data_IF_170536664161
#
_entry.id   IF_170536664161
#
_cell.length_a   1.000
_cell.length_b   1.000
_cell.length_c   1.000
_cell.angle_alpha   90.00
_cell.angle_beta   90.00
_cell.angle_gamma   90.00
#
_symmetry.space_group_name_H-M   'P 1'
#
loop_
_entity.id
_entity.type
_entity.pdbx_description
1 polymer ?
#
# COMPACT_ATOMS: atom_id res chain seq x y z
N UNK A 1 -13.02 43.84 25.76
CA UNK A 1 -11.74 43.71 25.71
C UNK A 1 -11.99 42.51 24.04
N UNK A 2 -12.02 43.01 23.25
CA UNK A 2 -10.50 43.25 21.79
C UNK A 2 -10.46 41.93 21.52
N UNK A 3 -10.82 41.56 19.99
CA UNK A 3 -10.88 41.76 18.63
C UNK A 3 -9.79 41.54 18.19
N UNK A 4 -9.48 40.83 17.19
CA UNK A 4 -8.44 40.56 15.63
C UNK A 4 -6.89 40.31 15.85
N UNK A 5 -6.69 38.92 15.08
CA UNK A 5 -7.10 39.34 13.88
C UNK A 5 -6.98 37.81 12.98
N UNK A 6 -7.89 37.07 12.38
CA UNK A 6 -7.61 37.04 10.52
C UNK A 6 -6.64 37.20 9.74
N UNK A 7 -6.60 35.64 9.11
CA UNK A 7 -6.70 35.72 7.59
C UNK A 7 -6.03 34.58 7.00
N UNK A 8 -6.72 33.75 6.23
CA UNK A 8 -6.58 33.07 4.78
C UNK A 8 -7.62 32.28 4.84
N UNK A 9 -8.28 32.37 3.97
CA UNK A 9 -8.74 32.63 2.49
C UNK A 9 -8.35 31.73 1.75
N UNK A 10 -9.42 31.24 0.95
CA UNK A 10 -9.81 30.64 -0.46
C UNK A 10 -9.43 29.05 -0.93
N UNK A 11 -10.14 28.11 -1.13
CA UNK A 11 -10.72 27.18 -2.32
C UNK A 11 -11.60 26.19 -1.73
N UNK A 12 -12.80 26.69 -1.26
CA UNK A 12 -13.77 25.69 -1.19
C UNK A 12 -14.69 26.17 -2.51
N UNK A 13 -14.28 25.72 -4.07
CA UNK A 13 -14.86 25.95 -4.94
C UNK A 13 -15.93 24.46 -5.05
N UNK A 14 -17.24 25.17 -3.88
CA UNK A 14 -18.70 24.33 -4.38
C UNK A 14 -18.78 23.77 -5.85
N UNK A 15 -18.67 22.73 -6.12
CA UNK A 15 -19.22 21.98 -7.15
C UNK A 15 -20.59 21.27 -7.06
N UNK A 16 -21.28 22.25 -7.36
CA UNK A 16 -22.78 21.93 -7.36
C UNK A 16 -22.79 21.36 -8.73
N UNK A 17 -23.47 19.65 -8.45
CA UNK A 17 -24.18 19.02 -9.45
C UNK A 17 -24.96 19.96 -10.43
N UNK A 18 -24.33 20.36 -11.51
CA UNK A 18 -25.14 20.92 -12.55
C UNK A 18 -25.34 19.92 -13.64
N UNK A 19 -26.70 19.56 -13.93
CA UNK A 19 -27.38 18.47 -14.69
C UNK A 19 -26.60 19.29 -16.16
N UNK A 20 -25.70 17.85 -16.73
CA UNK A 20 -25.44 18.23 -17.83
C UNK A 20 -26.43 18.24 -18.94
N UNK A 21 -26.78 19.31 -19.22
CA UNK A 21 -27.71 19.45 -20.68
C UNK A 21 -27.01 18.75 -21.94
N UNK A 22 -27.18 17.45 -21.82
CA UNK A 22 -26.49 16.77 -23.05
C UNK A 22 -27.43 17.07 -24.50
N UNK A 23 -26.88 17.68 -25.59
CA UNK A 23 -27.51 18.41 -26.19
C UNK A 23 -27.93 17.18 -27.57
N UNK A 24 -28.99 16.78 -27.41
CA UNK A 24 -29.97 15.81 -28.30
C UNK A 24 -29.95 16.58 -29.91
N UNK A 25 -28.39 16.02 -30.15
CA UNK A 25 -28.52 16.49 -31.68
C UNK A 25 -28.24 15.33 -32.22
N UNK A 26 -29.03 14.02 -32.26
CA UNK A 26 -29.43 13.18 -33.00
C UNK A 26 -29.77 13.41 -34.25
N UNK A 27 -28.67 12.50 -35.07
CA UNK A 27 -28.54 12.69 -36.62
C UNK A 27 -27.37 12.04 -36.94
N UNK A 28 -27.42 11.09 -37.48
CA UNK A 28 -26.24 9.96 -37.96
C UNK A 28 -25.66 9.07 -36.84
N UNK A 29 -26.05 8.36 -35.95
CA UNK A 29 -26.04 6.93 -35.66
C UNK A 29 -26.64 5.69 -36.29
N UNK A 30 -26.27 5.02 -37.08
CA UNK A 30 -27.54 3.55 -37.53
C UNK A 30 -27.74 3.02 -36.20
N UNK A 31 -28.49 2.72 -35.45
CA UNK A 31 -28.87 1.64 -34.76
C UNK A 31 -27.53 0.79 -34.85
N UNK A 32 -26.92 0.61 -33.84
CA UNK A 32 -25.82 -0.13 -33.93
C UNK A 32 -26.76 -1.70 -33.45
N UNK A 33 -26.81 -2.50 -34.17
CA UNK A 33 -27.12 -4.29 -33.91
C UNK A 33 -26.20 -4.65 -32.52
N UNK A 34 -26.69 -5.51 -31.36
CA UNK A 34 -26.64 -5.64 -30.42
C UNK A 34 -25.51 -6.42 -30.77
N UNK A 35 -24.13 -6.85 -30.82
CA UNK A 35 -23.36 -7.61 -30.95
C UNK A 35 -22.98 -8.31 -29.31
N UNK A 36 -21.79 -9.18 -29.32
CA UNK A 36 -21.44 -9.78 -27.83
C UNK A 36 -20.98 -8.83 -27.41
N UNK A 37 -20.99 -9.32 -26.16
CA UNK A 37 -20.46 -8.28 -24.99
C UNK A 37 -18.48 -9.18 -24.80
N UNK A 38 -18.28 -7.76 -25.66
CA UNK A 38 -16.21 -8.09 -25.31
C UNK A 38 -15.58 -7.40 -24.15
N UNK A 39 -15.38 -8.70 -23.57
CA UNK A 39 -14.36 -8.76 -21.99
C UNK A 39 -13.54 -7.72 -21.61
N UNK A 40 -13.27 -6.98 -21.00
CA UNK A 40 -12.39 -6.27 -20.39
C UNK A 40 -10.94 -6.50 -20.55
N UNK A 41 -10.43 -7.64 -20.27
CA UNK A 41 -9.21 -8.37 -19.95
C UNK A 41 -8.55 -8.18 -21.87
N UNK A 42 -9.75 -8.56 -22.70
CA UNK A 42 -8.83 -8.44 -24.02
C UNK A 42 -8.51 -7.20 -24.63
N UNK A 43 -8.84 -6.37 -23.93
CA UNK A 43 -8.26 -4.42 -24.31
C UNK A 43 -7.55 -3.74 -23.07
N UNK A 44 -7.31 -4.27 -22.11
CA UNK A 44 -6.51 -3.52 -21.16
C UNK A 44 -5.94 -4.62 -20.43
N UNK A 45 -5.15 -4.31 -20.11
CA UNK A 45 -3.58 -4.98 -19.60
C UNK A 45 -2.74 -4.42 -18.46
N UNK A 46 -2.75 -4.23 -17.34
CA UNK A 46 -2.00 -3.27 -16.05
C UNK A 46 -0.49 -4.77 -16.80
N UNK A 47 0.52 -3.35 -16.80
CA UNK A 47 2.10 -3.92 -17.15
C UNK A 47 2.92 -2.88 -16.19
N UNK A 48 4.04 -3.41 -16.08
CA UNK A 48 5.28 -3.38 -15.67
C UNK A 48 6.74 -2.53 -16.74
N UNK A 49 7.47 -2.76 -16.81
CA UNK A 49 8.37 -2.62 -17.78
C UNK A 49 8.48 -4.19 -18.51
N UNK A 50 8.75 -4.83 -17.62
CA UNK A 50 8.96 -6.31 -18.00
C UNK A 50 8.24 -7.46 -17.96
N UNK A 51 6.68 -6.94 -17.00
CA UNK A 51 5.56 -8.36 -17.24
C UNK A 51 4.74 -7.42 -16.98
N UNK A 52 3.19 -8.54 -17.87
CA UNK A 52 2.12 -8.21 -17.72
C UNK A 52 1.48 -8.62 -16.72
N UNK A 53 0.50 -8.32 -15.94
CA UNK A 53 -0.20 -8.95 -14.67
C UNK A 53 -1.35 -8.98 -14.98
N UNK A 54 -1.57 -10.39 -14.35
CA UNK A 54 -3.06 -11.15 -14.97
C UNK A 54 -4.02 -10.35 -13.07
N UNK A 55 -4.88 -10.46 -13.68
CA UNK A 55 -5.86 -9.89 -13.01
C UNK A 55 -6.58 -10.89 -11.52
N UNK A 56 -6.91 -10.70 -10.41
CA UNK A 56 -7.47 -11.71 -9.59
C UNK A 56 -6.55 -12.03 -8.49
N UNK A 57 -5.03 -12.37 -9.11
CA UNK A 57 -4.12 -13.23 -8.56
C UNK A 57 -3.11 -12.12 -7.86
N UNK A 58 -2.99 -12.30 -6.50
CA UNK A 58 -1.81 -11.26 -6.03
C UNK A 58 -0.68 -11.14 -6.47
N UNK A 59 -0.10 -10.22 -6.82
CA UNK A 59 1.87 -9.96 -7.47
C UNK A 59 2.30 -9.44 -6.46
N UNK A 60 3.50 -9.61 -5.94
CA UNK A 60 4.57 -8.59 -5.33
C UNK A 60 5.36 -8.31 -6.12
N UNK A 61 5.88 -7.19 -5.99
CA UNK A 61 6.37 -5.95 -7.03
C UNK A 61 6.85 -4.79 -6.10
N UNK A 62 8.47 -4.92 -6.79
CA UNK A 62 9.64 -4.06 -6.33
C UNK A 62 9.02 -2.74 -6.16
N UNK A 63 9.90 -1.51 -5.72
CA UNK A 63 9.33 -0.15 -5.96
C UNK A 63 9.72 0.39 -7.04
N UNK A 64 10.78 -0.30 -7.98
CA UNK A 64 11.34 -0.12 -9.17
C UNK A 64 10.11 -0.48 -10.14
N UNK A 65 9.35 -1.36 -10.15
CA UNK A 65 8.24 -1.85 -11.12
C UNK A 65 7.22 -1.03 -10.57
N UNK A 66 6.74 -0.92 -9.51
CA UNK A 66 5.62 -0.26 -8.97
C UNK A 66 5.70 1.56 -9.67
N UNK A 67 6.76 1.97 -9.79
CA UNK A 67 7.02 3.26 -10.28
C UNK A 67 6.95 3.61 -11.81
N UNK A 68 6.78 2.38 -12.55
CA UNK A 68 6.88 2.31 -13.80
C UNK A 68 5.18 1.71 -14.35
N UNK A 69 4.55 1.47 -13.13
CA UNK A 69 2.72 0.26 -13.41
C UNK A 69 2.08 1.32 -14.36
N UNK A 70 1.43 1.00 -14.72
CA UNK A 70 0.39 1.31 -15.91
C UNK A 70 -0.69 0.32 -16.12
N UNK A 71 -1.55 1.00 -16.72
CA UNK A 71 -2.86 0.45 -17.52
C UNK A 71 -2.32 0.59 -18.92
N UNK A 72 -2.57 -0.44 -20.00
CA UNK A 72 -2.24 -0.53 -20.94
C UNK A 72 -3.36 -0.29 -21.79
N UNK A 73 -3.74 -0.10 -22.71
CA UNK A 73 -4.90 0.04 -24.06
C UNK A 73 -4.22 -0.67 -25.20
N UNK A 74 -4.87 -1.51 -24.89
CA UNK A 74 -4.61 -2.33 -26.27
C UNK A 74 -5.50 -2.32 -27.61
N UNK A 75 -5.49 -0.99 -28.07
CA UNK A 75 -6.43 -0.67 -29.09
C UNK A 75 -6.33 -1.02 -30.33
N UNK A 76 -5.39 -2.14 -31.05
CA UNK A 76 -5.89 -2.49 -32.22
C UNK A 76 -6.56 -4.09 -31.58
N UNK A 77 -7.08 -4.11 -30.40
CA UNK A 77 -7.99 -5.34 -29.97
C UNK A 77 -9.55 -5.21 -30.31
N UNK A 78 -9.37 -3.70 -30.34
CA UNK A 78 -11.01 -3.17 -30.46
C UNK A 78 -11.36 -2.81 -32.13
N UNK A 79 -12.56 -3.62 -32.29
CA UNK A 79 -13.33 -3.62 -33.62
C UNK A 79 -13.78 -2.40 -33.91
N UNK A 80 -14.49 -1.98 -34.92
CA UNK A 80 -14.83 -0.78 -35.84
C UNK A 80 -16.06 -0.34 -34.89
N UNK A 81 -16.52 -1.51 -34.79
CA UNK A 81 -18.15 -1.49 -33.57
C UNK A 81 -17.98 -1.16 -32.69
N UNK A 82 -17.06 -1.33 -31.71
CA UNK A 82 -16.69 -1.06 -30.14
C UNK A 82 -17.21 0.33 -29.86
N UNK A 83 -16.68 1.23 -30.87
CA UNK A 83 -16.82 2.56 -30.60
C UNK A 83 -15.58 2.72 -29.47
N UNK A 84 -15.33 4.22 -29.11
CA UNK A 84 -15.30 4.58 -28.02
C UNK A 84 -15.20 4.17 -26.78
N UNK A 85 -14.06 3.73 -25.74
CA UNK A 85 -14.32 3.14 -24.61
C UNK A 85 -13.68 4.11 -23.64
N UNK A 86 -14.91 4.38 -22.47
CA UNK A 86 -14.64 5.70 -21.43
C UNK A 86 -14.88 4.73 -19.98
N UNK A 87 -13.50 4.67 -19.66
CA UNK A 87 -12.91 3.96 -18.49
C UNK A 87 -12.77 4.78 -17.42
N UNK A 88 -12.75 4.30 -15.87
CA UNK A 88 -12.63 4.76 -14.71
C UNK A 88 -11.75 3.72 -14.12
N UNK A 89 -10.47 4.26 -13.72
CA UNK A 89 -9.49 3.28 -12.98
C UNK A 89 -9.28 3.77 -11.62
N UNK A 90 -9.82 3.65 -10.75
CA UNK A 90 -9.43 3.68 -9.25
C UNK A 90 -8.42 3.08 -8.94
N UNK A 91 -7.70 3.32 -8.39
CA UNK A 91 -6.36 2.97 -7.44
C UNK A 91 -6.26 3.23 -5.85
N UNK A 92 -6.33 2.21 -5.31
CA UNK A 92 -6.68 2.23 -4.17
C UNK A 92 -5.38 1.60 -3.06
N UNK A 93 -4.88 2.39 -2.44
CA UNK A 93 -3.36 1.91 -1.24
C UNK A 93 -4.09 1.82 -0.43
N UNK A 94 -3.23 0.96 0.47
CA UNK A 94 -3.70 0.82 2.07
C UNK A 94 -1.95 0.15 2.36
N UNK A 95 -1.83 0.61 3.49
CA UNK A 95 -0.51 0.07 4.25
C UNK A 95 -0.21 -1.27 4.34
N UNK A 96 0.85 -1.91 5.18
CA UNK A 96 0.21 -3.53 5.69
C UNK A 96 -0.64 -3.82 7.29
N UNK A 97 -0.98 -2.72 7.75
CA UNK A 97 -2.19 -2.53 8.31
C UNK A 97 -3.61 -2.27 8.01
N UNK A 98 -3.77 -2.34 6.79
CA UNK A 98 -5.13 -2.15 6.22
C UNK A 98 -5.53 -0.77 5.89
N UNK A 99 -4.56 0.11 6.58
CA UNK A 99 -5.31 1.44 6.83
C UNK A 99 -5.53 1.93 5.30
N UNK A 100 -6.17 2.56 5.09
CA UNK A 100 -6.53 3.49 3.99
C UNK A 100 -5.39 4.49 3.82
N UNK A 101 -4.19 4.70 2.60
CA UNK A 101 -2.96 5.64 2.64
C UNK A 101 -4.04 6.43 1.75
N UNK A 102 -4.26 6.11 0.20
CA UNK A 102 -4.73 6.99 -0.82
C UNK A 102 -5.75 6.16 -1.42
N UNK A 103 -6.83 7.15 -2.34
CA UNK A 103 -7.31 6.91 -3.30
C UNK A 103 -7.69 7.77 -4.35
N UNK A 104 -7.12 7.18 -5.45
CA UNK A 104 -6.96 8.14 -6.93
C UNK A 104 -8.14 7.26 -8.08
N UNK A 105 -8.78 8.35 -8.80
CA UNK A 105 -9.96 7.63 -9.72
C UNK A 105 -9.29 8.91 -10.68
N UNK A 106 -8.87 8.20 -11.74
CA UNK A 106 -8.24 8.59 -13.17
C UNK A 106 -9.47 8.04 -14.12
N UNK A 107 -9.75 8.88 -15.12
CA UNK A 107 -10.54 8.38 -16.39
C UNK A 107 -9.77 8.55 -17.76
N UNK A 108 -10.13 7.67 -18.78
CA UNK A 108 -9.24 7.52 -19.53
C UNK A 108 -10.07 6.91 -21.13
N UNK A 109 -9.57 7.66 -22.14
CA UNK A 109 -10.97 7.51 -23.05
C UNK A 109 -10.12 6.55 -24.27
N UNK A 110 -10.13 5.45 -24.89
CA UNK A 110 -9.19 4.75 -25.58
C UNK A 110 -9.95 4.04 -26.72
N UNK A 111 -9.95 4.39 -27.97
CA UNK A 111 -11.07 3.95 -29.30
C UNK A 111 -9.53 2.50 -30.19
N UNK A 112 -10.13 2.34 -31.16
CA UNK A 112 -9.15 2.03 -32.23
C UNK A 112 -8.59 2.87 -32.79
N UNK A 113 -7.13 2.99 -33.34
CA UNK A 113 -6.34 3.70 -34.18
C UNK A 113 -6.73 3.89 -35.09
N UNK A 114 -6.83 5.17 -35.60
CA UNK A 114 -7.02 5.71 -37.03
C UNK A 114 -5.86 5.90 -37.70
N UNK A 115 -5.85 6.03 -39.44
CA UNK A 115 -5.16 5.77 -40.45
C UNK A 115 -3.77 6.93 -39.74
N UNK A 116 -3.79 8.24 -38.85
CA UNK A 116 -2.57 8.39 -38.80
C UNK A 116 -2.71 9.28 -36.90
N UNK A 117 -1.51 9.41 -36.47
CA UNK A 117 -2.21 10.13 -35.04
C UNK A 117 -2.88 11.69 -35.27
N UNK A 118 -2.65 12.52 -36.18
CA UNK A 118 -3.26 13.97 -36.47
C UNK A 118 -5.34 13.54 -36.21
N UNK A 119 -5.38 11.89 -36.58
CA UNK A 119 -7.23 11.52 -36.55
C UNK A 119 -7.63 10.76 -35.38
N UNK A 120 -6.42 10.29 -34.87
CA UNK A 120 -6.78 10.07 -33.26
C UNK A 120 -7.11 10.78 -32.52
N UNK A 121 -6.27 12.53 -32.30
CA UNK A 121 -6.44 13.18 -31.32
C UNK A 121 -7.54 14.13 -31.99
N UNK A 122 -8.31 14.48 -33.22
CA UNK A 122 -8.94 14.74 -33.52
C UNK A 122 -10.62 14.07 -32.82
N UNK A 123 -10.62 12.63 -33.22
CA UNK A 123 -11.29 11.58 -32.32
C UNK A 123 -11.49 11.72 -30.87
N UNK A 124 -10.04 11.93 -30.15
CA UNK A 124 -10.48 12.10 -28.87
C UNK A 124 -10.58 13.87 -28.56
N UNK A 125 -10.46 14.80 -28.63
CA UNK A 125 -11.11 16.04 -28.62
C UNK A 125 -12.41 15.98 -29.34
N UNK A 126 -12.98 15.10 -29.90
CA UNK A 126 -14.43 15.28 -30.39
C UNK A 126 -14.78 14.01 -29.20
N UNK A 127 -14.81 13.37 -29.06
CA UNK A 127 -14.91 12.54 -27.33
C UNK A 127 -15.15 13.36 -25.99
N UNK A 128 -14.08 14.17 -26.12
CA UNK A 128 -13.50 14.66 -24.78
C UNK A 128 -14.75 16.12 -24.78
N UNK A 129 -14.82 16.83 -25.44
CA UNK A 129 -16.26 17.52 -26.72
C UNK A 129 -17.30 17.27 -25.39
N UNK A 130 -17.54 16.11 -25.80
CA UNK A 130 -19.01 15.13 -25.98
C UNK A 130 -19.16 14.95 -24.15
N UNK A 131 -18.39 14.92 -23.60
CA UNK A 131 -18.38 14.03 -22.02
C UNK A 131 -17.27 15.16 -21.06
N UNK A 132 -17.47 16.45 -21.40
CA UNK A 132 -16.95 17.52 -20.33
C UNK A 132 -17.83 17.32 -18.89
N UNK A 133 -16.56 17.55 -17.95
CA UNK A 133 -15.29 18.14 -17.63
C UNK A 133 -14.54 16.76 -17.37
N UNK A 134 -15.15 15.41 -17.20
CA UNK A 134 -14.03 14.50 -17.11
C UNK A 134 -13.13 13.44 -17.90
N UNK A 135 -13.04 14.57 -18.79
CA UNK A 135 -11.85 13.95 -19.94
C UNK A 135 -10.60 15.37 -20.00
N UNK A 136 -9.69 14.81 -19.25
CA UNK A 136 -8.03 16.07 -19.52
C UNK A 136 -8.13 15.34 -20.95
N UNK A 137 -7.65 16.06 -22.27
CA UNK A 137 -6.72 15.98 -23.40
C UNK A 137 -5.65 15.82 -23.31
N UNK A 138 -5.55 14.41 -23.02
CA UNK A 138 -3.84 13.74 -22.89
C UNK A 138 -3.77 12.40 -23.84
N UNK A 139 -3.28 12.97 -24.98
CA UNK A 139 -2.91 11.52 -25.97
C UNK A 139 -2.41 10.68 -25.32
N UNK A 140 -1.22 10.79 -24.43
CA UNK A 140 -0.85 9.25 -23.33
C UNK A 140 -2.00 8.81 -23.04
N UNK A 141 -2.98 9.34 -22.33
CA UNK A 141 -3.84 8.70 -21.26
C UNK A 141 -4.95 7.49 -22.35
N UNK A 142 -4.86 7.85 -23.90
CA UNK A 142 -5.21 7.04 -25.02
C UNK A 142 -4.83 6.01 -24.75
N UNK A 143 -3.50 6.12 -24.53
CA UNK A 143 -2.57 4.67 -24.72
C UNK A 143 -2.24 3.98 -23.22
N UNK A 144 -1.72 4.60 -22.53
CA UNK A 144 -1.95 4.05 -20.93
C UNK A 144 -2.30 5.39 -20.08
N UNK A 145 -2.37 4.75 -18.89
CA UNK A 145 -2.70 5.82 -17.70
C UNK A 145 -1.38 4.68 -16.92
N UNK A 146 -0.74 6.02 -16.48
CA UNK A 146 0.07 5.98 -14.84
C UNK A 146 -0.56 5.36 -13.56
N UNK A 147 -0.10 4.49 -12.68
CA UNK A 147 -0.93 4.72 -11.82
C UNK A 147 0.60 5.14 -10.96
N UNK A 148 -0.32 6.30 -10.22
CA UNK A 148 0.38 7.25 -9.09
C UNK A 148 0.42 6.41 -7.74
N UNK A 149 1.68 6.40 -7.49
CA UNK A 149 1.57 6.07 -5.97
C UNK A 149 2.75 6.19 -4.64
N UNK A 150 2.65 7.49 -5.00
CA UNK A 150 3.73 8.93 -4.79
C UNK A 150 3.58 8.36 -3.08
N UNK A 151 2.84 8.23 -2.33
CA UNK A 151 2.34 8.23 -1.16
C UNK A 151 2.60 7.11 -0.74
N UNK A 152 2.85 5.75 -0.91
CA UNK A 152 3.09 4.62 -0.87
C UNK A 152 4.16 4.18 0.28
N UNK A 153 4.01 3.64 1.34
CA UNK A 153 5.03 3.82 2.27
C UNK A 153 5.76 2.12 1.82
N UNK A 154 6.67 1.43 2.89
CA UNK A 154 6.96 0.22 2.71
C UNK A 154 6.36 -0.44 3.13
N UNK A 155 6.06 -1.65 2.05
CA UNK A 155 4.76 -3.13 2.47
C UNK A 155 3.64 -2.76 2.63
N UNK A 156 3.22 -1.86 1.26
CA UNK A 156 1.67 -2.12 1.17
C UNK A 156 0.75 -2.68 0.46
N UNK A 157 -0.53 -2.60 -0.02
CA UNK A 157 -1.47 -3.22 -0.30
C UNK A 157 -1.94 -2.23 -1.94
N UNK A 158 -2.00 -2.19 -2.92
CA UNK A 158 -2.54 -1.68 -4.10
C UNK A 158 -3.67 -2.20 -4.87
N UNK A 159 -4.63 -1.97 -5.26
CA UNK A 159 -5.83 -2.55 -5.00
C UNK A 159 -6.09 -1.34 -6.83
N UNK A 160 -5.99 -1.84 -8.08
CA UNK A 160 -6.22 -1.46 -8.93
C UNK A 160 -7.48 -1.82 -9.72
N UNK A 161 -8.59 -1.24 -9.71
CA UNK A 161 -9.71 -1.47 -10.64
C UNK A 161 -10.08 -0.58 -11.42
N UNK A 162 -10.16 -1.22 -13.03
CA UNK A 162 -10.71 -0.42 -13.87
C UNK A 162 -11.93 -0.92 -14.98
N UNK A 163 -13.11 -0.37 -14.90
CA UNK A 163 -14.20 -0.72 -14.71
C UNK A 163 -14.73 0.36 -16.16
N UNK A 164 -15.97 0.34 -16.98
CA UNK A 164 -16.78 0.78 -17.90
C UNK A 164 -17.48 2.31 -16.69
N UNK A 165 -17.20 3.54 -17.38
CA UNK A 165 -17.61 4.47 -17.13
C UNK A 165 -19.25 4.10 -16.71
N UNK A 166 -19.78 4.11 -16.23
CA UNK A 166 -21.38 3.83 -15.79
C UNK A 166 -22.68 4.77 -16.53
N UNK A 167 -22.39 5.79 -16.58
CA UNK A 167 -23.52 6.56 -17.13
C UNK A 167 -22.83 6.67 -18.76
N UNK A 168 -21.60 6.89 -19.41
CA UNK A 168 -21.33 6.84 -20.68
C UNK A 168 -21.71 5.45 -21.20
N UNK A 169 -21.36 4.15 -20.56
CA UNK A 169 -21.92 2.98 -21.41
C UNK A 169 -23.13 2.54 -21.07
N UNK A 170 -24.10 3.43 -21.14
CA UNK A 170 -25.47 3.69 -21.54
C UNK A 170 -25.33 4.69 -23.08
N UNK A 171 -24.74 5.00 -23.36
CA UNK A 171 -24.69 5.63 -24.66
C UNK A 171 -23.81 4.89 -25.41
N UNK A 172 -23.08 4.53 -24.87
CA UNK A 172 -22.02 4.51 -25.91
C UNK A 172 -21.13 3.15 -25.30
N UNK A 173 -20.97 2.41 -24.21
CA UNK A 173 -20.41 1.01 -24.31
C UNK A 173 -21.01 -0.56 -24.71
N UNK A 174 -20.11 -0.77 -25.09
CA UNK A 174 -20.74 -2.40 -25.06
C UNK A 174 -19.98 -3.28 -23.84
N UNK A 175 -18.93 -2.52 -22.90
CA UNK A 175 -18.25 -3.66 -21.98
C UNK A 175 -18.93 -3.28 -20.70
N UNK A 176 -19.43 -4.36 -19.97
CA UNK A 176 -19.57 -4.26 -18.57
C UNK A 176 -18.71 -4.88 -17.57
N UNK A 177 -18.30 -5.51 -17.41
CA UNK A 177 -17.20 -6.50 -16.83
C UNK A 177 -16.10 -5.31 -16.12
N UNK A 178 -15.28 -5.70 -15.35
CA UNK A 178 -14.64 -4.66 -14.45
C UNK A 178 -13.20 -5.70 -13.88
N UNK A 179 -12.20 -5.07 -14.05
CA UNK A 179 -11.13 -6.26 -13.58
C UNK A 179 -10.56 -5.16 -12.51
N UNK A 180 -9.94 -6.26 -11.96
CA UNK A 180 -9.47 -5.77 -10.07
C UNK A 180 -7.82 -6.68 -10.22
N UNK A 181 -7.06 -6.10 -9.77
CA UNK A 181 -5.68 -6.25 -9.98
C UNK A 181 -4.97 -5.96 -8.47
N UNK A 182 -4.79 -7.06 -7.85
CA UNK A 182 -4.41 -7.03 -6.59
C UNK A 182 -2.53 -6.60 -6.39
N UNK A 183 -1.96 -5.66 -5.98
CA UNK A 183 -0.29 -5.45 -6.17
C UNK A 183 0.46 -5.73 -4.33
N UNK A 184 1.10 -6.32 -4.09
CA UNK A 184 1.38 -6.05 -2.93
C UNK A 184 2.59 -5.58 -3.26
N UNK A 185 3.44 -4.50 -1.91
CA UNK A 185 4.50 -3.94 -2.84
C UNK A 185 5.85 -3.86 -2.00
N UNK A 186 6.53 -5.04 -2.57
CA UNK A 186 7.85 -5.02 -1.52
C UNK A 186 8.35 -3.61 -0.81
N UNK A 187 8.79 -4.19 0.50
CA UNK A 187 9.29 -2.92 1.46
C UNK A 187 10.86 -3.47 1.79
N UNK A 188 11.30 -2.82 2.43
CA UNK A 188 12.88 -3.46 2.92
C UNK A 188 12.63 -4.39 3.47
N UNK A 189 13.39 -5.63 3.66
CA UNK A 189 13.40 -6.91 4.27
C UNK A 189 13.52 -6.49 5.57
N UNK A 190 14.29 -5.55 6.26
CA UNK A 190 14.51 -5.55 7.76
C UNK A 190 13.77 -4.25 8.10
N UNK A 191 13.60 -4.47 9.15
CA UNK A 191 12.35 -2.87 10.22
C UNK A 191 13.28 -2.98 11.33
N UNK A 192 13.30 -1.97 11.90
CA UNK A 192 13.96 -1.36 12.85
C UNK A 192 12.89 -1.01 13.96
N UNK A 193 12.50 -1.60 15.31
CA UNK A 193 11.28 -1.35 16.45
C UNK A 193 12.53 -0.48 17.44
N UNK A 194 11.65 0.06 18.51
CA UNK A 194 11.57 0.42 19.82
C UNK A 194 11.04 -0.85 20.48
N UNK A 195 11.69 -1.28 21.72
CA UNK A 195 10.57 -2.03 22.33
C UNK A 195 10.97 -1.67 24.14
N UNK A 196 9.80 -1.58 25.01
CA UNK A 196 10.10 -1.03 26.09
C UNK A 196 9.10 -2.23 26.72
N UNK A 197 10.00 -3.02 28.32
CA UNK A 197 9.24 -4.40 28.32
C UNK A 197 9.58 -4.57 29.77
N UNK A 198 8.78 -5.24 30.49
CA UNK A 198 9.35 -5.85 31.46
C UNK A 198 9.95 -7.31 31.74
N UNK A 199 11.04 -7.15 31.70
CA UNK A 199 11.79 -8.71 32.41
C UNK A 199 11.78 -9.59 33.21
N UNK A 200 11.70 -10.55 32.83
CA UNK A 200 12.05 -11.84 34.08
C UNK A 200 13.03 -12.80 33.77
N UNK A 201 13.96 -12.73 34.88
CA UNK A 201 15.20 -13.99 34.04
C UNK A 201 14.61 -15.19 35.16
N UNK A 202 14.73 -16.27 34.01
CA UNK A 202 14.25 -17.49 34.18
C UNK A 202 15.37 -18.07 34.60
N UNK A 203 16.83 -17.85 33.97
CA UNK A 203 17.99 -18.93 34.29
C UNK A 203 18.83 -17.90 34.04
N UNK A 204 19.76 -17.82 34.72
CA UNK A 204 21.72 -17.18 35.00
C UNK A 204 22.56 -18.16 35.00
N UNK A 205 23.12 -17.85 33.51
CA UNK A 205 24.72 -18.84 33.89
C UNK A 205 25.73 -18.87 34.98
N UNK A 206 25.56 -17.40 35.67
CA UNK A 206 26.69 -17.13 36.81
C UNK A 206 25.68 -17.02 38.15
N UNK A 207 24.63 -17.63 38.80
CA UNK A 207 23.47 -17.90 39.47
C UNK A 207 25.01 -17.63 40.68
N UNK A 208 25.70 -17.56 40.99
CA UNK A 208 27.08 -17.56 41.89
C UNK A 208 27.41 -16.21 42.55
N UNK A 209 27.34 -15.11 41.42
CA UNK A 209 27.60 -13.48 41.29
C UNK A 209 26.14 -13.13 41.04
N UNK A 210 25.48 -13.10 42.48
CA UNK A 210 23.66 -12.65 42.15
C UNK A 210 24.14 -11.03 42.19
N UNK A 211 23.03 -10.69 41.15
CA UNK A 211 22.82 -9.44 40.28
C UNK A 211 20.77 -9.39 40.70
N UNK A 212 20.88 -7.85 41.18
CA UNK A 212 19.73 -7.91 41.39
C UNK A 212 19.27 -7.10 40.27
N UNK A 213 18.06 -7.73 39.79
CA UNK A 213 17.52 -7.12 38.26
C UNK A 213 16.61 -5.92 38.19
N UNK A 214 16.89 -5.38 38.01
CA UNK A 214 15.72 -4.31 37.57
C UNK A 214 14.49 -5.01 37.11
N UNK A 215 13.32 -3.67 36.71
CA UNK A 215 11.88 -4.32 36.46
C UNK A 215 11.84 -3.87 34.93
N UNK A 216 12.94 -3.07 34.24
CA UNK A 216 12.12 -2.66 33.42
C UNK A 216 13.84 -2.98 31.83
N UNK A 217 13.39 -2.84 30.71
CA UNK A 217 14.39 -3.09 29.32
C UNK A 217 13.81 -1.99 28.55
N UNK A 218 14.99 -1.96 27.67
CA UNK A 218 14.68 -1.21 26.69
C UNK A 218 15.72 -1.84 25.26
N UNK A 219 15.29 -2.20 24.05
CA UNK A 219 15.95 -2.42 23.39
C UNK A 219 15.46 -2.07 21.93
N UNK A 220 16.66 -1.37 21.05
CA UNK A 220 16.30 -1.36 19.66
C UNK A 220 16.24 -3.02 19.36
N UNK A 221 15.24 -3.11 18.61
CA UNK A 221 15.11 -4.65 17.59
C UNK A 221 15.31 -4.18 16.30
N UNK A 222 15.87 -5.58 15.58
CA UNK A 222 16.07 -5.73 14.28
C UNK A 222 14.83 -6.62 13.59
N UNK A 223 13.49 -6.39 13.12
CA UNK A 223 13.07 -7.21 12.49
C UNK A 223 13.25 -7.88 11.00
N UNK A 224 13.16 -9.07 10.96
CA UNK A 224 13.89 -9.83 9.30
C UNK A 224 11.63 -10.15 9.25
N UNK A 225 11.35 -9.36 7.62
CA UNK A 225 10.54 -9.77 7.18
C UNK A 225 10.63 -10.67 5.89
N UNK A 226 9.06 -11.56 5.90
CA UNK A 226 8.87 -12.28 4.56
C UNK A 226 9.26 -11.58 3.30
N UNK A 227 9.83 -11.69 2.50
CA UNK A 227 10.22 -11.18 1.24
C UNK A 227 9.07 -11.21 0.31
N UNK A 228 7.92 -12.30 0.67
CA UNK A 228 7.12 -11.94 -0.09
C UNK A 228 5.26 -11.46 0.48
N UNK A 229 6.02 -11.65 1.92
CA UNK A 229 4.38 -11.31 2.08
C UNK A 229 4.61 -9.89 2.78
N UNK A 230 5.85 -9.37 3.27
CA UNK A 230 6.46 -8.35 4.21
C UNK A 230 5.23 -8.76 5.79
N UNK A 231 5.50 -10.11 6.15
CA UNK A 231 5.41 -10.33 8.14
C UNK A 231 6.28 -9.92 8.27
N UNK A 232 6.46 -10.30 9.84
CA UNK A 232 7.65 -9.73 9.99
C UNK A 232 7.87 -11.63 10.79
N UNK A 233 9.15 -12.02 10.58
CA UNK A 233 9.28 -13.04 11.52
C UNK A 233 9.30 -13.07 12.93
N UNK A 234 8.57 -14.23 13.59
CA UNK A 234 8.83 -14.70 15.14
C UNK A 234 10.20 -14.37 15.76
N UNK A 235 10.76 -14.17 14.88
CA UNK A 235 12.68 -13.83 15.47
C UNK A 235 12.92 -12.48 15.67
N UNK A 236 13.79 -11.85 16.41
CA UNK A 236 14.22 -10.13 16.47
C UNK A 236 15.67 -10.65 17.34
N UNK A 237 16.86 -9.76 16.75
CA UNK A 237 17.43 -9.51 17.49
C UNK A 237 17.58 -7.56 17.56
N UNK A 238 18.49 -7.50 19.13
CA UNK A 238 17.87 -6.43 19.67
C UNK A 238 19.31 -6.32 20.47
N UNK A 239 19.74 -5.20 20.56
CA UNK A 239 20.76 -4.23 21.68
C UNK A 239 20.06 -3.36 22.42
N UNK A 240 20.45 -2.86 23.81
CA UNK A 240 19.92 -1.97 24.32
C UNK A 240 19.88 -2.68 26.32
N UNK A 241 19.42 -2.06 26.62
CA UNK A 241 19.30 -1.86 28.11
C UNK A 241 18.40 -2.80 28.79
N UNK A 242 19.14 -4.01 29.66
CA UNK A 242 18.11 -4.61 30.77
C UNK A 242 18.22 -5.08 31.98
N UNK A 243 17.06 -5.10 32.86
CA UNK A 243 16.93 -5.45 34.07
C UNK A 243 17.10 -4.54 34.93
N UNK A 244 16.91 -2.79 34.52
CA UNK A 244 17.15 -1.30 34.85
C UNK A 244 16.29 -0.98 35.75
N UNK A 245 16.21 0.17 36.38
CA UNK A 245 14.69 0.51 36.88
C UNK A 245 14.04 1.75 36.12
N UNK A 246 14.80 2.14 35.43
CA UNK A 246 14.58 3.40 34.42
C UNK A 246 15.23 3.10 33.41
N UNK A 247 14.75 2.96 31.92
CA UNK A 247 14.91 2.77 30.94
C UNK A 247 16.00 4.04 30.63
N UNK A 248 15.60 5.00 31.31
CA UNK A 248 16.16 6.36 31.20
C UNK A 248 18.01 6.63 31.87
N UNK A 249 17.49 6.12 33.15
CA UNK A 249 18.50 6.17 34.07
C UNK A 249 19.27 4.44 34.48
N UNK A 250 19.92 4.02 33.95
CA UNK A 250 20.91 2.19 33.65
C UNK A 250 22.05 3.08 34.81
N UNK A 251 22.12 4.47 35.80
CA UNK A 251 22.94 4.14 36.88
C UNK A 251 22.70 3.55 38.62
N UNK A 252 21.56 3.24 38.16
CA UNK A 252 21.10 3.24 40.01
C UNK A 252 20.01 1.92 39.94
N UNK A 253 20.80 0.95 39.06
CA UNK A 253 20.46 0.18 39.43
C UNK A 253 21.44 -1.19 38.74
N UNK A 254 21.24 -2.55 39.19
CA UNK A 254 21.97 -3.68 39.20
C UNK A 254 21.69 -3.91 37.92
N UNK A 255 21.32 -3.41 36.71
CA UNK A 255 21.52 -3.46 35.20
C UNK A 255 22.61 -3.62 34.77
N UNK A 256 22.42 -3.69 33.28
CA UNK A 256 23.57 -3.24 32.16
C UNK A 256 23.09 -3.82 30.50
N UNK A 257 24.08 -4.01 29.78
CA UNK A 257 24.04 -3.80 28.78
C UNK A 257 23.85 -4.97 28.22
N UNK A 258 22.46 -5.37 27.15
CA UNK A 258 22.17 -6.84 26.97
C UNK A 258 22.20 -6.57 24.83
N UNK A 259 22.51 -7.65 24.27
CA UNK A 259 22.46 -8.48 23.10
C UNK A 259 21.16 -9.61 23.54
N UNK A 260 20.33 -9.37 22.51
CA UNK A 260 19.17 -9.99 22.75
C UNK A 260 18.86 -10.85 21.40
N UNK A 261 18.47 -12.33 21.11
CA UNK A 261 17.97 -13.12 20.41
C UNK A 261 16.89 -13.15 21.19
N UNK A 262 15.26 -12.33 20.45
CA UNK A 262 13.86 -12.76 21.14
C UNK A 262 12.83 -13.60 19.84
N UNK A 263 12.42 -14.45 20.35
CA UNK A 263 11.35 -15.27 20.00
C UNK A 263 10.28 -14.85 20.67
N UNK A 264 9.10 -13.92 19.55
CA UNK A 264 7.51 -13.38 19.68
C UNK A 264 7.20 -14.28 19.56
N UNK A 265 5.77 -14.88 20.81
CA UNK A 265 5.14 -15.76 20.65
C UNK A 265 3.86 -14.96 19.86
N UNK A 266 3.68 -13.92 20.14
CA UNK A 266 2.67 -12.83 19.98
C UNK A 266 2.65 -13.31 18.01
N UNK A 267 3.75 -12.67 17.84
CA UNK A 267 3.85 -12.61 16.55
C UNK A 267 3.91 -14.13 15.36
N UNK A 268 3.91 -15.11 16.05
CA UNK A 268 3.78 -16.09 15.87
C UNK A 268 2.55 -16.38 15.58
N UNK A 269 1.76 -16.25 17.00
CA UNK A 269 0.14 -16.34 17.03
C UNK A 269 -0.51 -15.25 15.83
N UNK A 270 -0.55 -14.13 15.25
CA UNK A 270 -0.76 -13.76 14.46
C UNK A 270 -0.35 -14.34 13.30
N UNK A 271 0.98 -14.82 12.68
CA UNK A 271 0.75 -15.46 11.52
C UNK A 271 0.11 -17.21 11.15
N UNK A 272 -0.66 -17.18 12.79
CA UNK A 272 -1.46 -18.44 12.35
C UNK A 272 -3.23 -17.86 12.03
N UNK A 273 -3.31 -16.40 12.06
CA UNK A 273 -4.42 -15.93 12.24
C UNK A 273 -4.89 -15.64 13.38
N UNK A 274 -4.44 -15.48 14.44
CA UNK A 274 -4.76 -15.11 16.07
C UNK A 274 -4.78 -13.69 15.85
N UNK A 275 -5.77 -12.76 16.06
CA UNK A 275 -5.77 -11.61 16.21
C UNK A 275 -5.83 -11.00 17.25
N UNK A 276 -4.40 -10.30 17.65
CA UNK A 276 -3.69 -9.84 18.38
C UNK A 276 -3.34 -8.52 18.83
N UNK A 277 -3.51 -7.37 19.62
CA UNK A 277 -2.97 -6.05 19.73
C UNK A 277 -1.45 -5.87 18.67
N UNK A 278 -1.34 -5.29 17.66
CA UNK A 278 0.05 -5.47 16.98
C UNK A 278 1.14 -4.87 17.47
N UNK A 279 0.91 -3.95 18.81
CA UNK A 279 1.59 -3.32 19.11
C UNK A 279 2.25 -3.80 20.85
N UNK A 280 1.24 -4.93 21.25
CA UNK A 280 1.70 -6.04 22.06
C UNK A 280 2.84 -7.06 21.87
N UNK A 281 4.60 -7.37 22.57
CA UNK A 281 4.54 -8.28 22.49
C UNK A 281 5.13 -9.45 23.79
N UNK A 282 5.37 -10.99 23.46
CA UNK A 282 5.28 -11.69 24.82
C UNK A 282 5.80 -12.55 23.69
N UNK A 283 6.93 -13.25 24.78
CA UNK A 283 8.35 -14.01 24.70
C UNK A 283 9.49 -14.38 25.12
N UNK A 284 10.44 -15.41 24.64
CA UNK A 284 11.46 -15.53 25.34
C UNK A 284 12.50 -15.40 24.98
N UNK A 285 13.58 -14.64 25.77
CA UNK A 285 14.88 -13.95 25.07
C UNK A 285 16.00 -14.94 25.50
N UNK A 286 17.11 -15.04 24.52
CA UNK A 286 18.60 -15.38 25.21
C UNK A 286 19.25 -14.18 24.93
N UNK A 287 20.57 -14.30 25.91
CA UNK A 287 20.75 -12.27 26.13
C UNK A 287 22.09 -12.88 26.73
N UNK A 288 22.99 -12.45 25.95
CA UNK A 288 24.41 -12.22 26.36
C UNK A 288 23.75 -10.33 27.16
N UNK A 289 24.52 -10.43 28.22
CA UNK A 289 24.04 -9.86 29.52
C UNK A 289 25.41 -8.90 29.69
N UNK A 290 25.73 -7.74 29.95
CA UNK A 290 27.07 -6.97 30.37
C UNK A 290 26.72 -6.13 31.62
N UNK A 291 26.18 -6.84 33.04
CA UNK A 291 25.83 -6.01 34.02
C UNK A 291 27.33 -5.29 34.32
N UNK A 292 26.97 -3.77 34.56
CA UNK A 292 27.88 -2.48 35.00
C UNK A 292 28.52 -3.54 36.32
N UNK A 293 30.05 -3.03 36.09
CA UNK A 293 31.10 -3.31 37.11
C UNK A 293 30.85 -5.23 37.53
N UNK A 294 30.37 -5.77 37.10
CA UNK A 294 30.11 -7.46 37.03
C UNK A 294 30.57 -8.14 35.67
N UNK A 295 31.37 -9.35 35.93
CA UNK A 295 31.62 -10.04 34.36
C UNK A 295 30.34 -10.33 33.69
N UNK A 296 30.65 -10.70 32.51
CA UNK A 296 29.60 -10.84 31.65
C UNK A 296 28.79 -12.08 31.49
N UNK A 297 27.67 -12.35 31.60
CA UNK A 297 26.79 -13.97 31.64
C UNK A 297 25.30 -13.55 30.90
N UNK A 298 25.33 -14.73 30.28
CA UNK A 298 24.23 -15.52 29.61
C UNK A 298 23.02 -15.44 30.23
N UNK A 299 21.93 -15.14 29.98
CA UNK A 299 20.71 -14.97 30.44
C UNK A 299 19.81 -15.91 29.50
N UNK A 300 19.12 -16.34 30.11
CA UNK A 300 17.10 -16.74 29.37
C UNK A 300 16.10 -16.06 30.05
N UNK A 301 15.46 -15.47 29.35
CA UNK A 301 14.47 -14.59 29.97
C UNK A 301 13.07 -14.64 29.60
N UNK A 302 11.80 -14.46 30.05
CA UNK A 302 10.84 -14.06 29.16
C UNK A 302 10.98 -12.38 29.42
N UNK A 303 10.08 -12.33 28.45
CA UNK A 303 9.84 -10.51 28.11
C UNK A 303 8.34 -10.48 27.96
N UNK A 304 7.40 -9.73 28.57
CA UNK A 304 6.77 -9.01 27.86
C UNK A 304 6.89 -7.58 27.55
N UNK A 305 6.34 -7.01 27.03
CA UNK A 305 6.76 -5.14 26.36
C UNK A 305 5.66 -4.76 25.32
N UNK A 306 5.92 -3.61 24.94
CA UNK A 306 5.48 -3.00 23.77
C UNK A 306 6.51 -2.02 22.64
N UNK A 307 6.03 -2.23 21.58
CA UNK A 307 6.59 -1.70 20.63
C UNK A 307 5.65 -1.09 19.45
N UNK A 308 5.59 0.13 19.83
CA UNK A 308 4.88 1.26 19.35
C UNK A 308 5.17 1.08 17.40
#
# INVERSE_FOLDING_TARGET
MKALFCLLTLSAAVFNPIPAQINDTTGQFSRIRIGAVVPLIRYVQLTTRDRVIEPGNPIALSPEEISVLRVVFLRDSLSDQDGPQFLKITTISTNRRENLIDENVQYAISFRPMADEDADLRELERCARQVAPLAYVNPELMRSVRIQLDSLGEWGHVIVRVEPEEELVKYYGRIKEKLEYHILVKGRLLEFGFTLSVPKVLYDTRTVDSVLYGNTSAMLRIHLLNGETGVRYPISVGVGTFGVDSPIDVSRSGGGFAISLYFDIIQLLRIVNINLPQSVNAGFDVSPFFPIGHKGRLLFNARIGITP
#
